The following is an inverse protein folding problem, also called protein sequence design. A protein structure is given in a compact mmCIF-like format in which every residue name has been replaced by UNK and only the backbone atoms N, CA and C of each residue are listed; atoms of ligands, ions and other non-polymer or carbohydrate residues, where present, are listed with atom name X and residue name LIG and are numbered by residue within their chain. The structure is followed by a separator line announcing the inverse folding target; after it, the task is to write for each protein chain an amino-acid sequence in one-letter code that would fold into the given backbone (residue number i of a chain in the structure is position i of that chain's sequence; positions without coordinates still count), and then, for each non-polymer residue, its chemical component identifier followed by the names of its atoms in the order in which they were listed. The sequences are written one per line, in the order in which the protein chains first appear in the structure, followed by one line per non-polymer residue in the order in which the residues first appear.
data_IF_692100918326
#
_entry.id   IF_692100918326
#
_cell.length_a   1.000
_cell.length_b   1.000
_cell.length_c   1.000
_cell.angle_alpha   90.00
_cell.angle_beta   90.00
_cell.angle_gamma   90.00
#
_symmetry.space_group_name_H-M   'P 1'
#
loop_
_entity.id
_entity.type
_entity.pdbx_description
1 polymer ?
#
# COMPACT_ATOMS: atom_id res chain seq x y z
N UNK A 1 49.50 61.53 21.64
CA UNK A 1 49.17 60.44 21.25
C UNK A 1 48.18 59.84 21.72
N UNK A 2 47.06 59.71 20.82
CA UNK A 2 45.88 58.81 21.08
C UNK A 2 45.42 57.63 20.89
N UNK A 3 45.74 56.30 22.06
CA UNK A 3 45.53 55.23 21.48
C UNK A 3 44.11 54.57 21.04
N UNK A 4 43.77 54.40 20.27
CA UNK A 4 42.84 53.55 19.20
C UNK A 4 42.62 52.37 19.78
N UNK A 5 41.96 52.04 20.90
CA UNK A 5 41.62 50.78 21.35
C UNK A 5 40.39 50.20 20.63
N UNK A 6 40.57 49.39 19.71
CA UNK A 6 39.35 48.64 19.27
C UNK A 6 38.72 47.37 19.82
N UNK A 7 37.30 47.02 19.95
CA UNK A 7 37.35 45.88 20.58
C UNK A 7 36.44 45.07 19.71
N UNK A 8 36.71 44.36 19.18
CA UNK A 8 36.42 43.01 18.33
C UNK A 8 35.53 42.43 19.06
N UNK A 9 34.17 42.97 19.18
CA UNK A 9 33.02 42.04 19.45
C UNK A 9 32.59 40.81 18.69
N UNK A 10 32.76 39.40 18.79
CA UNK A 10 32.82 38.58 18.02
C UNK A 10 31.38 38.10 18.98
N UNK A 11 30.29 38.76 17.64
CA UNK A 11 29.47 37.94 18.12
C UNK A 11 28.98 36.47 17.39
N UNK A 12 28.90 35.26 18.96
CA UNK A 12 28.82 33.97 18.15
C UNK A 12 27.00 33.75 18.74
N UNK A 13 26.24 34.01 17.56
CA UNK A 13 24.71 33.87 17.74
C UNK A 13 24.65 32.04 17.71
N UNK A 14 24.29 31.69 19.17
CA UNK A 14 23.75 30.57 19.28
C UNK A 14 22.26 30.83 18.91
N UNK A 15 21.61 30.21 17.69
CA UNK A 15 20.41 29.91 17.18
C UNK A 15 20.09 28.78 17.64
N UNK A 16 19.42 28.33 18.97
CA UNK A 16 18.64 27.13 18.44
C UNK A 16 17.42 27.33 18.11
N UNK A 17 17.14 26.80 17.13
CA UNK A 17 15.97 26.21 16.22
C UNK A 17 15.00 26.07 17.12
N UNK A 18 14.14 26.31 18.17
CA UNK A 18 12.91 25.76 19.02
C UNK A 18 11.61 25.68 17.80
N UNK A 19 11.45 24.75 17.31
CA UNK A 19 9.69 24.20 16.44
C UNK A 19 9.31 24.30 17.44
N UNK A 20 8.63 25.72 17.38
CA UNK A 20 7.71 26.41 17.90
C UNK A 20 6.13 26.06 16.32
N UNK A 21 5.77 24.64 16.94
CA UNK A 21 4.90 24.41 15.86
C UNK A 21 3.56 23.94 16.63
N UNK A 22 2.80 25.00 16.50
CA UNK A 22 1.10 24.90 17.05
C UNK A 22 0.51 24.06 16.11
N UNK A 23 0.87 23.41 15.09
CA UNK A 23 0.31 21.93 13.94
C UNK A 23 0.08 20.70 15.11
N UNK A 24 -0.66 20.31 14.90
CA UNK A 24 -0.29 18.31 15.15
C UNK A 24 -0.21 17.93 14.00
N UNK A 25 0.91 18.18 13.70
CA UNK A 25 1.29 16.77 12.55
C UNK A 25 0.74 15.21 13.01
N UNK A 26 0.66 14.45 11.66
CA UNK A 26 -0.16 13.39 11.93
C UNK A 26 1.12 12.56 11.62
N UNK A 27 1.09 11.16 11.87
CA UNK A 27 2.45 10.75 12.25
C UNK A 27 2.98 10.33 10.45
N UNK A 28 2.31 10.29 9.70
CA UNK A 28 3.23 10.22 8.16
C UNK A 28 3.56 11.55 7.57
N UNK A 29 3.32 12.51 8.47
CA UNK A 29 4.51 14.25 7.88
C UNK A 29 5.41 13.81 9.34
N UNK A 30 5.45 13.73 10.23
CA UNK A 30 6.43 13.48 10.83
C UNK A 30 7.60 12.02 11.00
N UNK A 31 7.22 11.39 9.90
CA UNK A 31 8.12 9.76 9.49
C UNK A 31 9.52 10.38 9.83
N UNK A 32 10.19 11.47 8.71
CA UNK A 32 11.66 11.60 8.88
C UNK A 32 12.35 12.28 10.28
N UNK A 33 11.12 13.07 10.88
CA UNK A 33 11.40 14.05 12.26
C UNK A 33 11.47 12.91 13.46
N UNK A 34 10.83 12.26 13.25
CA UNK A 34 10.70 11.08 14.18
C UNK A 34 11.76 10.11 13.82
N UNK A 35 11.82 9.64 12.90
CA UNK A 35 13.23 9.28 12.29
C UNK A 35 14.50 9.73 13.09
N UNK A 36 14.55 11.08 13.21
CA UNK A 36 15.53 11.95 13.08
C UNK A 36 15.92 11.77 15.03
N UNK A 37 14.78 12.02 15.74
CA UNK A 37 14.69 11.73 17.08
C UNK A 37 15.52 11.22 17.42
N UNK A 38 14.67 9.63 16.69
CA UNK A 38 15.07 7.99 17.52
C UNK A 38 16.67 8.46 16.75
N UNK A 39 17.12 8.76 16.11
CA UNK A 39 18.42 8.59 15.83
C UNK A 39 19.22 9.98 15.89
N UNK A 40 19.80 10.25 16.96
CA UNK A 40 20.16 11.37 17.66
C UNK A 40 21.79 11.67 16.93
N UNK A 41 22.33 10.39 16.02
CA UNK A 41 23.71 10.72 16.08
C UNK A 41 23.39 10.04 14.61
N UNK A 42 24.99 10.64 14.06
CA UNK A 42 24.91 9.50 12.04
C UNK A 42 24.63 8.23 12.33
N UNK A 43 24.21 7.49 11.43
CA UNK A 43 23.61 6.24 11.70
C UNK A 43 24.97 5.20 10.87
N UNK A 44 25.65 5.47 10.43
CA UNK A 44 26.92 5.46 9.87
C UNK A 44 27.68 6.12 8.93
N UNK A 45 28.64 5.77 9.05
CA UNK A 45 29.41 6.25 7.41
C UNK A 45 28.91 6.32 5.92
N UNK A 46 28.93 6.96 4.99
CA UNK A 46 28.41 6.90 4.02
C UNK A 46 29.14 6.01 2.99
N UNK A 47 28.87 4.84 2.42
CA UNK A 47 29.74 3.74 1.60
C UNK A 47 28.86 3.82 0.22
N UNK A 48 29.96 3.60 -0.75
CA UNK A 48 29.68 2.83 -2.11
C UNK A 48 28.77 1.24 -2.25
N UNK A 49 28.42 0.87 -2.80
CA UNK A 49 27.39 -0.21 -3.12
C UNK A 49 28.22 -2.01 -2.83
N UNK A 50 30.15 -1.23 -2.98
CA UNK A 50 31.16 -2.40 -2.75
C UNK A 50 31.68 -2.23 -1.00
N UNK A 51 30.89 -1.53 -0.58
CA UNK A 51 31.36 -1.38 0.81
C UNK A 51 32.40 0.26 1.00
N UNK A 52 33.34 0.43 0.13
CA UNK A 52 33.91 1.47 0.30
C UNK A 52 33.58 2.87 0.41
N UNK A 53 34.29 3.83 1.85
CA UNK A 53 34.14 4.97 2.47
C UNK A 53 33.82 5.89 1.12
N UNK A 54 32.90 6.40 0.98
CA UNK A 54 32.70 7.97 0.43
C UNK A 54 33.66 9.04 0.71
N UNK A 55 34.74 9.67 0.20
CA UNK A 55 35.41 10.61 0.09
C UNK A 55 34.49 11.70 -0.16
N UNK A 56 34.82 12.95 0.60
CA UNK A 56 34.34 14.14 0.24
C UNK A 56 34.37 15.23 -1.00
N UNK A 57 35.44 14.28 -1.43
CA UNK A 57 35.83 15.14 -2.85
C UNK A 57 35.24 14.23 -4.00
N UNK A 58 34.62 13.10 -3.73
CA UNK A 58 33.84 11.94 -4.56
C UNK A 58 32.12 12.68 -5.16
N UNK A 59 31.78 13.75 -3.34
CA UNK A 59 30.52 14.25 -3.76
C UNK A 59 30.79 15.27 -4.67
N UNK A 60 31.74 15.42 -5.42
CA UNK A 60 31.43 16.91 -5.83
C UNK A 60 32.22 16.33 -7.49
N UNK A 61 31.45 16.56 -8.31
CA UNK A 61 31.69 16.16 -9.54
C UNK A 61 31.75 17.70 -10.80
N UNK A 62 31.95 18.71 -9.91
CA UNK A 62 32.32 20.01 -10.80
C UNK A 62 33.80 20.12 -11.42
N UNK A 63 34.30 20.22 -11.85
CA UNK A 63 35.86 20.36 -12.51
C UNK A 63 36.51 18.92 -12.39
N UNK A 64 35.83 17.84 -12.51
CA UNK A 64 36.71 16.66 -11.91
C UNK A 64 35.79 15.85 -13.52
N UNK A 65 36.69 14.75 -13.75
CA UNK A 65 36.53 13.50 -14.99
C UNK A 65 35.23 12.72 -14.04
N UNK A 66 34.05 13.10 -14.75
CA UNK A 66 32.31 12.71 -14.24
C UNK A 66 32.88 11.00 -14.60
N UNK A 67 33.50 10.74 -15.75
CA UNK A 67 33.68 9.34 -16.02
C UNK A 67 34.62 8.47 -15.13
N UNK A 68 35.25 8.88 -14.89
CA UNK A 68 36.29 8.41 -13.38
C UNK A 68 35.41 8.36 -11.81
N UNK A 69 34.92 9.15 -12.01
CA UNK A 69 33.97 9.52 -10.77
C UNK A 69 32.88 8.30 -10.46
N UNK A 70 33.22 6.81 -9.78
CA UNK A 70 33.13 5.62 -9.21
C UNK A 70 31.41 6.08 -8.46
N UNK A 71 31.49 6.76 -7.61
CA UNK A 71 30.77 7.47 -6.58
C UNK A 71 29.51 7.52 -7.36
N UNK A 72 29.67 8.73 -8.40
CA UNK A 72 28.74 9.06 -9.52
C UNK A 72 27.92 7.71 -10.12
N UNK A 73 28.99 7.06 -10.81
CA UNK A 73 28.62 6.34 -11.85
C UNK A 73 27.62 5.00 -10.97
N UNK A 74 28.04 4.55 -9.70
CA UNK A 74 27.13 4.02 -8.94
C UNK A 74 25.74 3.87 -8.61
N UNK A 75 25.94 5.75 -8.05
CA UNK A 75 24.68 6.17 -7.70
C UNK A 75 23.40 6.01 -8.74
N UNK A 76 24.13 7.08 -10.35
CA UNK A 76 23.03 6.96 -11.11
C UNK A 76 22.78 5.32 -11.65
N UNK A 77 23.42 3.98 -12.13
CA UNK A 77 23.58 3.04 -12.14
C UNK A 77 22.69 2.42 -11.16
N UNK A 78 22.49 2.85 -9.85
CA UNK A 78 21.08 2.39 -8.84
C UNK A 78 19.98 2.61 -9.27
N UNK A 79 20.01 3.77 -9.15
CA UNK A 79 18.92 5.12 -9.96
C UNK A 79 17.64 4.70 -10.83
N UNK A 80 19.08 4.45 -11.75
CA UNK A 80 18.03 3.66 -13.47
C UNK A 80 17.47 2.52 -13.11
N UNK A 81 18.16 1.71 -12.14
CA UNK A 81 17.69 0.69 -11.33
C UNK A 81 16.18 0.34 -10.86
N UNK A 82 16.08 1.80 -10.23
CA UNK A 82 14.79 1.37 -8.91
C UNK A 82 13.53 0.80 -9.69
N UNK A 83 13.22 1.16 -10.52
CA UNK A 83 11.62 0.76 -11.14
C UNK A 83 11.38 -0.54 -11.96
N UNK A 84 11.01 -1.38 -10.99
CA UNK A 84 10.67 -2.70 -11.60
C UNK A 84 9.05 -2.30 -12.03
N UNK A 85 8.59 -3.46 -12.67
CA UNK A 85 7.28 -3.39 -13.39
C UNK A 85 6.42 -4.05 -12.11
N UNK A 86 5.41 -2.63 -12.07
CA UNK A 86 4.32 -2.37 -11.68
C UNK A 86 3.27 -3.58 -11.94
N UNK A 87 2.59 -4.43 -10.45
CA UNK A 87 1.32 -5.02 -11.08
C UNK A 87 0.50 -4.84 -12.16
N UNK A 88 0.35 -6.00 -12.70
CA UNK A 88 -1.20 -5.01 -13.92
C UNK A 88 -2.27 -4.84 -13.33
N UNK A 89 -2.33 -5.84 -12.24
CA UNK A 89 -3.94 -4.83 -11.71
C UNK A 89 -3.28 -4.99 -9.81
N UNK A 90 -4.12 -4.28 -9.56
CA UNK A 90 -3.77 -4.05 -8.13
C UNK A 90 -2.35 -3.36 -7.85
N UNK A 91 -1.44 -2.21 -8.86
CA UNK A 91 -0.85 -1.67 -8.81
C UNK A 91 -0.19 -0.70 -7.43
N UNK A 92 -1.89 0.14 -7.68
CA UNK A 92 -1.62 1.07 -6.59
C UNK A 92 -2.03 0.28 -5.18
N UNK A 93 -1.16 0.48 -3.97
CA UNK A 93 -2.00 -0.12 -2.91
C UNK A 93 -0.67 0.39 -1.48
N UNK A 94 -1.20 -0.50 -0.53
CA UNK A 94 -0.39 -0.13 0.78
C UNK A 94 -0.34 -1.11 1.92
N UNK A 95 0.67 -1.37 2.73
CA UNK A 95 0.58 -2.93 3.08
C UNK A 95 0.49 -2.47 4.87
N UNK A 96 0.21 -3.58 5.56
CA UNK A 96 0.33 -3.48 7.14
C UNK A 96 0.43 -4.85 7.59
N UNK A 97 1.64 -4.66 8.79
CA UNK A 97 1.90 -6.20 9.51
C UNK A 97 0.73 -6.25 10.82
N UNK A 98 0.58 -7.17 11.00
CA UNK A 98 -0.42 -7.81 11.92
C UNK A 98 -0.29 -8.88 12.46
N UNK A 99 -1.47 -9.58 13.26
CA UNK A 99 -1.54 -10.87 13.79
C UNK A 99 -2.99 -11.49 13.35
N UNK A 100 -3.46 -12.66 13.37
CA UNK A 100 -4.95 -13.20 13.50
C UNK A 100 -4.82 -14.28 14.80
N UNK A 101 -6.50 -13.92 15.04
CA UNK A 101 -6.32 -15.06 16.59
C UNK A 101 -7.66 -15.52 16.33
N UNK A 102 -7.30 -16.94 16.96
CA UNK A 102 -8.75 -17.82 16.61
C UNK A 102 -9.30 -17.92 17.61
N UNK A 103 -10.32 -16.93 17.68
CA UNK A 103 -11.24 -17.32 18.81
C UNK A 103 -13.19 -18.05 18.91
N UNK A 104 -12.86 -18.65 18.06
CA UNK A 104 -13.78 -19.71 18.07
C UNK A 104 -13.10 -20.82 17.62
N UNK A 105 -13.89 -22.42 18.04
CA UNK A 105 -13.21 -23.51 17.94
C UNK A 105 -13.61 -23.85 16.17
N UNK A 106 -12.95 -24.26 15.10
CA UNK A 106 -13.19 -24.70 13.82
C UNK A 106 -13.18 -26.18 13.15
N UNK A 107 -12.17 -27.13 14.54
CA UNK A 107 -11.49 -27.99 13.89
C UNK A 107 -12.09 -29.06 13.67
N UNK A 108 -13.76 -28.71 14.09
CA UNK A 108 -14.43 -29.61 12.93
C UNK A 108 -14.75 -29.67 11.82
N UNK A 109 -13.88 -28.64 11.02
CA UNK A 109 -14.44 -28.08 10.16
C UNK A 109 -12.89 -28.35 9.33
N UNK A 110 -11.89 -28.15 9.78
CA UNK A 110 -10.36 -28.14 9.29
C UNK A 110 -9.42 -28.57 9.89
N UNK A 111 -8.62 -28.61 9.76
CA UNK A 111 -7.35 -29.29 10.25
C UNK A 111 -6.23 -28.21 10.35
N UNK A 112 -6.44 -26.99 9.38
CA UNK A 112 -4.85 -26.49 9.23
C UNK A 112 -4.96 -25.53 10.19
N UNK A 113 -3.12 -25.80 10.70
CA UNK A 113 -2.62 -24.86 11.56
C UNK A 113 -3.19 -23.90 12.11
N UNK A 114 -3.02 -22.88 11.52
CA UNK A 114 -3.74 -21.40 11.53
C UNK A 114 -4.82 -21.21 12.35
N UNK A 115 -5.70 -22.34 11.91
CA UNK A 115 -7.62 -22.10 12.68
C UNK A 115 -7.34 -22.67 13.63
N UNK A 116 -6.56 -23.44 14.24
CA UNK A 116 -6.20 -24.52 15.20
C UNK A 116 -5.97 -24.06 16.57
N UNK A 117 -6.88 -24.35 17.65
CA UNK A 117 -6.27 -23.62 19.18
C UNK A 117 -7.13 -22.33 19.62
N UNK A 118 -8.19 -22.02 20.15
CA UNK A 118 -8.64 -20.63 20.38
C UNK A 118 -7.57 -20.35 21.32
N UNK A 119 -7.07 -19.13 21.25
CA UNK A 119 -6.28 -18.43 21.38
C UNK A 119 -4.99 -17.89 20.58
N UNK A 120 -4.96 -18.80 19.62
CA UNK A 120 -3.24 -18.96 18.94
C UNK A 120 -3.42 -17.88 17.99
N UNK A 121 -2.37 -16.99 18.02
CA UNK A 121 -1.83 -15.66 17.15
C UNK A 121 -1.23 -16.24 16.11
N UNK A 122 -1.33 -15.74 14.60
CA UNK A 122 -0.61 -16.14 13.59
C UNK A 122 0.03 -15.46 13.43
N UNK A 123 0.99 -14.37 13.08
CA UNK A 123 1.47 -13.45 12.38
C UNK A 123 1.26 -13.45 10.43
N UNK A 124 0.88 -12.09 10.29
CA UNK A 124 0.02 -12.02 8.77
C UNK A 124 0.98 -10.62 8.45
N UNK A 125 0.65 -10.64 7.40
CA UNK A 125 0.75 -9.52 6.29
C UNK A 125 -0.17 -9.45 5.42
N UNK A 126 -1.25 -8.26 5.37
CA UNK A 126 -1.86 -7.71 4.81
C UNK A 126 -1.54 -6.56 3.52
N UNK A 127 -1.70 -6.91 2.22
CA UNK A 127 -1.76 -5.82 1.22
C UNK A 127 -3.08 -5.22 0.76
N UNK A 128 -3.62 -4.05 1.12
CA UNK A 128 -4.44 -3.38 0.18
C UNK A 128 -4.33 -2.67 -1.18
N UNK A 129 -5.18 -2.33 -1.74
CA UNK A 129 -5.10 -2.18 -3.39
C UNK A 129 -6.32 -1.57 -3.83
N UNK A 130 -6.32 -0.57 -4.76
CA UNK A 130 -7.19 -0.39 -6.09
C UNK A 130 -7.29 -1.58 -6.73
N UNK A 131 -7.98 -1.70 -8.11
CA UNK A 131 -7.85 -3.06 -8.69
C UNK A 131 -7.53 -2.63 -10.46
N UNK A 132 -8.05 -1.35 -10.53
CA UNK A 132 -7.45 -1.04 -12.23
C UNK A 132 -6.28 0.03 -12.08
N UNK A 133 -6.17 1.46 -10.77
CA UNK A 133 -5.17 1.93 -11.23
C UNK A 133 -3.86 1.32 -11.53
N UNK A 134 -2.95 2.28 -12.11
CA UNK A 134 -1.57 2.12 -11.82
C UNK A 134 -0.78 2.40 -10.68
N UNK A 135 0.31 2.87 -10.51
CA UNK A 135 0.86 2.61 -9.09
C UNK A 135 0.60 4.60 -8.49
N UNK A 136 0.75 5.74 -9.58
CA UNK A 136 0.61 6.55 -9.28
C UNK A 136 -1.39 6.94 -9.30
N UNK A 137 -1.93 5.88 -9.65
CA UNK A 137 -3.55 6.39 -9.63
C UNK A 137 -4.24 7.09 -8.40
N UNK A 138 -5.48 7.23 -8.32
CA UNK A 138 -6.24 7.83 -7.31
C UNK A 138 -6.89 6.40 -6.16
N UNK A 139 -6.44 6.35 -4.91
CA UNK A 139 -7.54 5.39 -3.79
C UNK A 139 -8.68 5.47 -4.13
N UNK A 140 -9.82 7.15 -4.50
CA UNK A 140 -10.70 7.15 -4.32
C UNK A 140 -11.21 6.81 -5.98
N UNK A 141 -10.71 6.42 -6.94
CA UNK A 141 -11.00 5.58 -7.85
C UNK A 141 -12.68 4.65 -7.33
N UNK A 142 -13.70 4.61 -8.52
CA UNK A 142 -14.84 4.16 -8.30
C UNK A 142 -14.76 2.38 -8.60
N UNK A 143 -13.79 1.52 -8.29
CA UNK A 143 -14.25 0.33 -8.38
C UNK A 143 -13.75 -0.56 -7.38
N UNK A 144 -13.89 -1.64 -7.37
CA UNK A 144 -13.44 -3.07 -6.10
C UNK A 144 -12.40 -2.76 -5.57
N UNK A 145 -11.73 -2.90 -4.46
CA UNK A 145 -10.46 -2.63 -3.76
C UNK A 145 -10.34 -4.08 -3.17
N UNK A 146 -8.65 -4.37 -3.20
CA UNK A 146 -8.21 -5.49 -3.07
C UNK A 146 -7.79 -5.78 -2.02
N UNK A 147 -7.46 -6.80 -0.70
CA UNK A 147 -7.17 -7.05 0.55
C UNK A 147 -6.39 -8.53 -0.13
N UNK A 148 -5.41 -8.72 -0.04
CA UNK A 148 -4.50 -10.00 0.31
C UNK A 148 -3.78 -9.82 1.11
N UNK A 149 -4.43 -11.43 2.40
CA UNK A 149 -3.52 -11.22 3.59
C UNK A 149 -2.72 -12.87 2.82
N UNK A 150 -1.62 -12.58 3.41
CA UNK A 150 -0.33 -14.04 3.90
C UNK A 150 -0.29 -14.10 5.28
N UNK A 151 -0.64 -15.14 5.53
CA UNK A 151 -0.63 -16.07 7.36
C UNK A 151 0.63 -16.71 7.36
N UNK A 152 1.90 -16.51 7.88
CA UNK A 152 2.91 -17.28 8.10
C UNK A 152 2.54 -18.29 9.73
N UNK A 153 2.41 -19.32 8.70
CA UNK A 153 1.84 -20.62 9.50
C UNK A 153 3.23 -21.62 9.78
N UNK A 154 2.53 -22.33 10.51
CA UNK A 154 4.06 -23.09 10.59
C UNK A 154 4.28 -24.54 9.60
N UNK A 155 2.89 -24.54 9.18
CA UNK A 155 2.76 -25.40 8.15
C UNK A 155 3.08 -25.11 6.71
N UNK A 156 3.63 -23.23 6.74
CA UNK A 156 4.12 -22.96 5.62
C UNK A 156 2.97 -21.04 5.15
N UNK A 157 3.20 -21.06 4.17
CA UNK A 157 2.71 -19.30 3.86
C UNK A 157 1.08 -19.60 3.15
N UNK A 158 0.16 -19.24 4.00
CA UNK A 158 -1.39 -19.56 3.70
C UNK A 158 -1.44 -18.06 3.11
N UNK A 159 -1.88 -17.70 1.75
CA UNK A 159 -2.29 -16.78 1.16
C UNK A 159 -3.88 -16.70 1.13
N UNK A 160 -4.69 -15.65 1.34
CA UNK A 160 -6.06 -15.74 1.13
C UNK A 160 -6.07 -14.26 0.58
N UNK A 161 -6.46 -14.30 -0.94
CA UNK A 161 -6.76 -13.30 -1.55
C UNK A 161 -8.34 -12.75 -1.69
N UNK A 162 -8.69 -11.78 -1.27
CA UNK A 162 -9.52 -10.86 -1.01
C UNK A 162 -9.87 -9.66 -1.81
N UNK A 163 -11.59 -9.18 -2.34
CA UNK A 163 -11.67 -7.91 -2.74
C UNK A 163 -12.65 -7.66 -1.84
N UNK A 164 -13.36 -6.54 -1.80
CA UNK A 164 -14.40 -5.36 -1.27
C UNK A 164 -15.59 -5.84 -1.04
N UNK A 165 -16.04 -7.37 -2.32
CA UNK A 165 -16.85 -7.11 -2.55
C UNK A 165 -16.84 -8.96 -2.59
N UNK A 166 -18.11 -9.71 -2.42
CA UNK A 166 -18.44 -10.91 -2.39
C UNK A 166 -18.40 -12.03 -3.76
N UNK A 167 -18.28 -10.96 -4.85
CA UNK A 167 -19.02 -11.66 -6.09
C UNK A 167 -17.89 -11.12 -7.51
N UNK A 168 -17.25 -11.81 -8.01
CA UNK A 168 -16.44 -11.14 -8.80
C UNK A 168 -17.43 -10.74 -10.29
N UNK A 169 -16.72 -10.14 -11.49
CA UNK A 169 -17.60 -10.30 -13.10
C UNK A 169 -17.39 -10.89 -13.91
N UNK A 170 -16.72 -12.32 -13.50
CA UNK A 170 -17.03 -13.41 -14.72
C UNK A 170 -16.99 -14.53 -13.72
N UNK A 171 -17.45 -15.64 -14.41
CA UNK A 171 -17.27 -16.96 -13.54
C UNK A 171 -16.29 -17.98 -14.29
N UNK A 172 -15.71 -17.42 -15.34
CA UNK A 172 -14.92 -18.65 -16.36
C UNK A 172 -13.56 -17.61 -16.65
N UNK A 173 -11.96 -17.52 -15.96
CA UNK A 173 -10.99 -17.22 -16.09
C UNK A 173 -10.32 -17.18 -17.53
N UNK A 174 -11.34 -17.39 -18.74
CA UNK A 174 -10.82 -17.37 -20.41
C UNK A 174 -10.75 -15.93 -20.11
N UNK A 175 -11.84 -15.01 -19.65
CA UNK A 175 -12.01 -13.60 -20.11
C UNK A 175 -11.28 -12.72 -19.01
N UNK A 176 -10.56 -12.91 -18.11
CA UNK A 176 -9.74 -12.12 -17.26
C UNK A 176 -8.87 -10.83 -18.08
N UNK A 177 -8.24 -11.43 -18.98
CA UNK A 177 -7.43 -10.32 -19.93
C UNK A 177 -8.54 -9.49 -21.01
N UNK A 178 -9.62 -9.75 -20.88
CA UNK A 178 -10.41 -8.83 -22.41
C UNK A 178 -10.70 -7.81 -21.02
N UNK A 179 -11.58 -8.59 -20.21
CA UNK A 179 -12.16 -7.41 -19.02
C UNK A 179 -11.19 -6.47 -18.51
N UNK A 180 -10.00 -7.28 -17.99
CA UNK A 180 -9.00 -5.70 -17.34
C UNK A 180 -8.30 -5.04 -19.06
N UNK A 181 -8.14 -5.30 -20.23
CA UNK A 181 -7.75 -4.32 -20.98
C UNK A 181 -9.20 -3.65 -21.31
N UNK A 182 -10.46 -4.14 -21.39
CA UNK A 182 -11.76 -2.83 -21.53
C UNK A 182 -12.24 -2.20 -20.68
N UNK A 183 -11.47 -2.55 -19.28
CA UNK A 183 -11.19 -1.51 -18.00
C UNK A 183 -10.22 -0.55 -17.82
N UNK A 184 -9.16 -1.23 -18.35
CA UNK A 184 -7.77 -0.07 -18.67
C UNK A 184 -8.02 0.76 -20.23
N UNK A 185 -7.01 1.55 -19.98
CA UNK A 185 -6.89 2.54 -20.99
C UNK A 185 -7.21 2.21 -21.83
N UNK A 186 -7.44 2.76 -23.31
CA UNK A 186 -7.55 2.67 -24.67
C UNK A 186 -6.06 2.31 -25.04
N UNK A 187 -6.13 1.66 -26.78
CA UNK A 187 -4.89 1.19 -27.25
C UNK A 187 -4.48 1.85 -27.80
N UNK A 188 -4.86 2.76 -28.54
CA UNK A 188 -4.45 4.10 -29.37
C UNK A 188 -4.66 5.25 -28.54
N UNK A 189 -5.77 6.14 -27.57
CA UNK A 189 -5.59 7.10 -27.11
C UNK A 189 -5.15 7.17 -25.88
N UNK A 190 -4.75 6.08 -25.46
CA UNK A 190 -4.04 6.09 -24.03
C UNK A 190 -5.03 6.87 -22.95
N UNK A 191 -6.49 6.72 -23.36
CA UNK A 191 -7.72 7.85 -22.41
C UNK A 191 -8.43 6.41 -21.82
N UNK A 192 -9.02 7.04 -20.39
CA UNK A 192 -10.18 5.82 -20.35
C UNK A 192 -10.89 5.88 -20.76
N UNK A 193 -11.27 4.73 -21.46
CA UNK A 193 -12.94 4.71 -22.41
C UNK A 193 -14.18 3.73 -21.90
N UNK A 194 -14.96 4.24 -21.06
CA UNK A 194 -16.23 4.24 -20.53
C UNK A 194 -17.24 2.89 -21.48
N UNK A 195 -16.80 3.19 -23.28
CA UNK A 195 -17.49 2.66 -23.83
C UNK A 195 -17.33 1.30 -23.81
N UNK A 196 -15.56 0.96 -23.94
CA UNK A 196 -14.88 -0.60 -23.51
C UNK A 196 -15.38 -0.90 -22.63
N UNK A 197 -15.07 -0.29 -21.43
CA UNK A 197 -16.12 -0.92 -19.79
C UNK A 197 -17.36 -1.42 -20.11
N UNK A 198 -18.18 -0.52 -20.67
CA UNK A 198 -19.50 -0.72 -20.60
C UNK A 198 -19.83 -1.78 -21.57
N UNK A 199 -19.80 -1.89 -23.23
CA UNK A 199 -19.66 -2.71 -23.82
C UNK A 199 -19.21 -4.50 -23.47
N UNK A 200 -17.95 -4.55 -22.73
CA UNK A 200 -17.50 -6.01 -21.68
C UNK A 200 -18.94 -6.47 -21.16
N UNK A 201 -19.94 -5.59 -20.08
CA UNK A 201 -20.10 -5.78 -19.22
C UNK A 201 -21.54 -5.72 -19.48
N UNK A 202 -22.25 -5.11 -20.85
CA UNK A 202 -23.37 -5.17 -20.98
C UNK A 202 -23.99 -6.75 -22.14
N UNK A 203 -22.78 -7.23 -22.77
CA UNK A 203 -22.57 -8.18 -23.93
C UNK A 203 -22.92 -9.34 -22.92
N UNK A 204 -22.45 -9.62 -21.49
CA UNK A 204 -22.80 -10.53 -20.82
C UNK A 204 -23.60 -10.85 -19.29
N UNK A 205 -24.86 -10.82 -19.43
CA UNK A 205 -25.93 -10.26 -17.98
C UNK A 205 -25.21 -10.72 -16.57
N UNK A 206 -23.88 -12.14 -17.15
CA UNK A 206 -23.39 -12.70 -15.60
C UNK A 206 -22.51 -11.64 -14.80
N UNK A 207 -22.39 -10.61 -15.21
CA UNK A 207 -21.13 -8.93 -14.94
C UNK A 207 -22.23 -8.79 -14.09
N UNK A 208 -23.15 -8.04 -14.64
CA UNK A 208 -24.46 -7.11 -13.68
C UNK A 208 -24.04 -7.68 -12.40
N UNK A 209 -24.16 -8.55 -12.14
CA UNK A 209 -24.05 -8.54 -10.38
C UNK A 209 -22.58 -7.97 -9.72
N UNK A 210 -21.94 -8.05 -9.80
CA UNK A 210 -20.70 -7.47 -9.56
C UNK A 210 -20.16 -6.25 -9.90
N UNK A 211 -21.43 -6.12 -11.51
CA UNK A 211 -21.41 -4.17 -11.55
C UNK A 211 -22.21 -3.49 -10.48
N UNK A 212 -22.70 -4.04 -10.47
CA UNK A 212 -24.22 -3.40 -9.13
C UNK A 212 -23.44 -3.49 -7.64
N UNK A 213 -22.59 -4.04 -7.70
CA UNK A 213 -21.57 -4.01 -6.32
C UNK A 213 -20.59 -2.41 -6.57
N UNK A 214 -20.00 -2.37 -7.35
CA UNK A 214 -19.27 -1.20 -7.69
C UNK A 214 -19.87 -0.10 -7.77
N UNK A 215 -21.12 -0.55 -8.45
CA UNK A 215 -21.93 1.14 -8.66
C UNK A 215 -22.64 1.82 -7.32
N UNK A 216 -22.41 0.68 -6.02
CA UNK A 216 -23.04 0.78 -4.98
C UNK A 216 -21.78 1.47 -4.09
N UNK A 217 -22.23 1.96 -2.94
CA UNK A 217 -21.39 2.49 -1.69
C UNK A 217 -20.40 1.12 -1.34
N UNK A 218 -20.24 0.32 -2.12
CA UNK A 218 -18.99 -0.32 -1.67
C UNK A 218 -17.70 -0.02 -3.25
N UNK A 219 -17.81 0.46 -3.97
CA UNK A 219 -17.38 0.67 -4.53
C UNK A 219 -15.92 2.36 -4.64
N UNK A 220 -16.46 2.68 -3.29
CA UNK A 220 -15.88 4.14 -2.59
C UNK A 220 -15.80 4.11 -1.33
N UNK A 221 -15.24 2.95 -0.26
CA UNK A 221 -14.94 2.74 0.96
C UNK A 221 -14.43 4.14 1.37
N UNK A 222 -14.65 4.36 2.64
CA UNK A 222 -13.80 5.37 3.20
C UNK A 222 -12.62 5.14 3.84
N UNK A 223 -11.98 4.77 3.43
CA UNK A 223 -10.63 4.10 3.66
C UNK A 223 -10.49 2.68 3.50
N UNK A 224 -9.17 2.07 3.71
CA UNK A 224 -8.94 0.34 3.81
C UNK A 224 -9.26 -0.23 4.66
N UNK A 225 -9.57 0.95 6.14
CA UNK A 225 -9.67 0.22 7.50
C UNK A 225 -11.40 0.00 7.66
N UNK A 226 -12.18 1.00 6.50
CA UNK A 226 -13.75 0.64 6.74
C UNK A 226 -14.55 -0.39 5.71
N UNK A 227 -13.67 -0.93 5.52
CA UNK A 227 -14.29 -2.36 4.08
C UNK A 227 -14.05 -3.30 4.92
N UNK A 228 -15.41 -4.04 4.35
CA UNK A 228 -15.43 -5.43 4.49
C UNK A 228 -14.12 -6.32 3.28
N UNK A 229 -13.44 -7.46 3.75
CA UNK A 229 -13.33 -8.45 2.65
C UNK A 229 -13.26 -9.66 2.76
N UNK A 230 -13.51 -10.35 0.99
CA UNK A 230 -14.36 -11.75 0.61
C UNK A 230 -13.05 -12.15 0.02
N UNK A 231 -13.02 -13.39 -0.12
CA UNK A 231 -12.19 -14.40 -0.70
C UNK A 231 -12.81 -15.05 -1.83
N UNK A 232 -14.23 -14.46 -2.00
CA UNK A 232 -15.00 -14.93 -3.18
C UNK A 232 -15.35 -16.53 -3.35
N UNK A 233 -14.43 -16.69 -3.33
CA UNK A 233 -14.79 -18.80 -3.78
C UNK A 233 -14.83 -19.01 -3.12
N UNK A 234 -15.01 -20.33 -3.04
CA UNK A 234 -16.16 -21.28 -2.27
C UNK A 234 -14.45 -22.03 -2.43
N UNK A 235 -14.00 -22.36 -1.20
CA UNK A 235 -12.79 -23.13 -0.34
C UNK A 235 -13.26 -24.60 -0.13
N UNK A 236 -12.06 -25.57 -0.26
CA UNK A 236 -12.77 -27.21 0.37
C UNK A 236 -11.78 -26.96 1.61
N UNK A 237 -12.32 -27.48 2.89
CA UNK A 237 -11.18 -27.42 4.19
C UNK A 237 -11.53 -28.98 4.48
N UNK A 238 -11.02 -29.96 4.82
CA UNK A 238 -10.82 -31.00 5.32
C UNK A 238 -10.67 -30.93 7.03
N UNK A 239 -11.36 -31.54 7.70
CA UNK A 239 -11.05 -32.11 9.33
C UNK A 239 -9.78 -33.23 9.26
N UNK A 240 -9.85 -33.52 10.56
CA UNK A 240 -8.46 -34.75 10.54
C UNK A 240 -8.97 -36.14 11.06
N UNK A 241 -10.55 -36.32 10.65
CA UNK A 241 -11.59 -37.35 9.90
C UNK A 241 -11.44 -37.86 8.82
N UNK A 242 -11.27 -36.98 7.53
CA UNK A 242 -11.40 -36.46 6.34
C UNK A 242 -12.60 -36.18 5.67
N UNK A 243 -13.30 -35.54 6.45
CA UNK A 243 -14.41 -34.93 5.98
C UNK A 243 -14.04 -33.65 5.27
N UNK A 244 -14.91 -33.26 4.26
CA UNK A 244 -14.81 -32.20 3.57
C UNK A 244 -15.81 -31.20 3.27
N UNK A 245 -15.72 -30.15 3.63
CA UNK A 245 -16.47 -28.93 3.92
C UNK A 245 -16.39 -27.86 2.84
N UNK A 246 -16.98 -27.09 2.37
CA UNK A 246 -17.58 -26.20 1.67
C UNK A 246 -17.37 -24.73 2.10
N UNK A 247 -16.84 -23.97 2.02
CA UNK A 247 -16.54 -23.03 2.75
C UNK A 247 -16.27 -21.48 1.95
N UNK A 248 -17.03 -20.39 2.48
CA UNK A 248 -16.64 -18.87 2.57
C UNK A 248 -15.29 -17.83 3.38
N UNK A 249 -14.85 -17.45 3.23
CA UNK A 249 -14.12 -16.36 4.23
C UNK A 249 -14.95 -15.01 3.84
N UNK A 250 -14.99 -14.59 5.07
CA UNK A 250 -15.79 -13.11 4.71
C UNK A 250 -15.05 -12.38 6.24
N UNK A 251 -14.31 -11.50 6.09
CA UNK A 251 -13.53 -10.80 6.82
C UNK A 251 -14.44 -9.30 7.16
N UNK A 252 -14.65 -9.04 8.03
CA UNK A 252 -15.68 -7.98 8.46
C UNK A 252 -14.69 -7.19 9.51
N UNK A 253 -15.38 -5.71 8.61
CA UNK A 253 -14.51 -4.53 9.38
C UNK A 253 -14.97 -4.59 10.99
N UNK A 254 -14.43 -4.44 11.99
CA UNK A 254 -14.86 -4.18 13.16
C UNK A 254 -15.05 -2.47 13.38
N UNK A 255 -14.17 -1.75 12.10
CA UNK A 255 -14.47 -0.34 12.44
C UNK A 255 -15.72 0.12 11.68
N UNK A 256 -16.59 -0.84 11.37
CA UNK A 256 -17.54 -0.89 10.90
C UNK A 256 -17.58 0.19 9.04
N UNK A 257 -18.33 -0.87 8.07
CA UNK A 257 -18.51 0.14 6.95
C UNK A 257 -18.98 1.24 7.02
N UNK A 258 -17.79 2.18 6.00
CA UNK A 258 -18.36 3.31 5.90
C UNK A 258 -17.97 3.41 4.26
N UNK A 259 -18.95 4.92 3.46
CA UNK A 259 -18.48 4.66 2.48
C UNK A 259 -18.47 6.54 1.89
N UNK A 260 -17.91 6.56 0.84
CA UNK A 260 -17.87 8.36 0.35
C UNK A 260 -18.67 8.38 -0.89
N UNK A 261 -19.33 9.47 -0.76
CA UNK A 261 -20.11 9.79 -1.74
C UNK A 261 -19.19 10.38 -3.04
N UNK A 262 -19.45 10.11 -4.18
CA UNK A 262 -19.03 10.55 -5.37
C UNK A 262 -18.16 11.38 -5.60
N UNK A 263 -19.25 12.90 -5.04
CA UNK A 263 -18.57 14.43 -4.59
C UNK A 263 -17.89 14.64 -3.62
N UNK A 264 -17.58 13.16 -2.37
CA UNK A 264 -16.96 13.77 -1.52
C UNK A 264 -15.53 13.03 -1.93
N UNK A 265 -15.84 12.14 -2.68
CA UNK A 265 -14.38 11.18 -3.30
C UNK A 265 -13.65 12.20 -4.38
N UNK A 266 -14.16 12.95 -5.26
CA UNK A 266 -13.89 13.65 -6.02
C UNK A 266 -13.28 14.83 -5.00
N UNK A 267 -13.79 15.75 -4.10
CA UNK A 267 -13.28 16.66 -3.43
C UNK A 267 -11.70 16.12 -2.55
N UNK A 268 -11.80 14.89 -2.30
CA UNK A 268 -10.40 14.64 -1.63
C UNK A 268 -9.23 14.36 -2.21
N UNK A 269 -9.49 13.32 -3.54
CA UNK A 269 -9.20 13.14 -4.74
C UNK A 269 -7.95 14.27 -5.24
N UNK A 270 -8.89 15.34 -5.22
CA UNK A 270 -8.06 16.77 -6.13
C UNK A 270 -6.83 17.44 -4.56
N UNK A 271 -6.76 17.12 -3.44
CA UNK A 271 -5.87 17.21 -2.56
C UNK A 271 -5.07 15.78 -2.43
N UNK A 272 -5.57 14.91 -2.03
CA UNK A 272 -4.39 13.69 -1.78
C UNK A 272 -5.19 12.43 -2.36
N UNK A 273 -4.72 12.06 -3.45
CA UNK A 273 -4.49 10.63 -4.48
C UNK A 273 -3.80 9.76 -3.64
N UNK A 274 -3.40 9.31 -2.04
CA UNK A 274 -2.64 8.61 -1.58
C UNK A 274 -3.85 8.54 -0.18
N UNK A 275 -5.01 8.88 0.10
CA UNK A 275 -6.35 9.17 1.01
C UNK A 275 -6.15 7.92 2.08
N UNK A 276 -6.15 6.73 0.74
CA UNK A 276 -6.28 5.10 1.84
C UNK A 276 -5.19 5.14 2.29
N UNK A 277 -3.50 5.37 2.10
CA UNK A 277 -2.60 4.79 2.61
C UNK A 277 -2.52 5.72 3.43
N UNK A 278 -2.63 7.14 3.59
CA UNK A 278 -2.17 7.99 4.87
C UNK A 278 -3.36 7.65 5.85
N UNK A 279 -4.16 7.17 5.62
CA UNK A 279 -5.65 6.76 6.64
C UNK A 279 -4.89 5.12 7.22
N UNK A 280 -4.37 4.64 6.81
CA UNK A 280 -3.84 3.57 7.32
C UNK A 280 -3.02 3.61 7.74
N UNK A 281 -1.47 4.53 7.18
CA UNK A 281 -0.31 4.58 8.02
C UNK A 281 -0.70 5.36 9.61
N UNK A 282 -1.53 5.98 9.15
CA UNK A 282 -1.45 7.71 10.34
C UNK A 282 -2.44 6.19 11.48
N UNK A 283 -3.27 5.67 11.10
CA UNK A 283 -3.84 4.79 12.11
C UNK A 283 -3.47 3.71 13.10
N UNK A 284 -2.37 3.30 12.29
CA UNK A 284 -1.31 2.30 12.82
C UNK A 284 0.01 3.28 13.63
N UNK A 285 0.47 4.29 13.53
CA UNK A 285 1.42 4.98 13.67
C UNK A 285 0.95 6.48 15.29
N UNK A 286 -0.98 6.15 15.11
CA UNK A 286 -1.14 6.73 16.17
C UNK A 286 -0.98 6.70 17.80
#
# INVERSE_FOLDING_TARGET
MKAIIAFLFCLILYVNSDEYVNVTYQPAQRQLFDFKKEHPHPIGLWTKNAGDPVEIRDTITINSDQFDNQLLIDSLLTFDGERIPERVVHAKGTGAFGYFEVTHDVSKYTYADVFNEVGKKTPLVVRFSTSLQNAGGSDLAREVKGMAIKFYTEDGNLDILCLSVPVYLYRDPGIFPNVVHGAKRNPQTNLMDFTSLYDIITLKPSNLHQFFWMLSDYGIPDGYRKMDGFAIHTFELSNIHGETHYVRFNFRTEQGFSALTTPQAAAIQAADLDYFTRDLYNAIDS
#
